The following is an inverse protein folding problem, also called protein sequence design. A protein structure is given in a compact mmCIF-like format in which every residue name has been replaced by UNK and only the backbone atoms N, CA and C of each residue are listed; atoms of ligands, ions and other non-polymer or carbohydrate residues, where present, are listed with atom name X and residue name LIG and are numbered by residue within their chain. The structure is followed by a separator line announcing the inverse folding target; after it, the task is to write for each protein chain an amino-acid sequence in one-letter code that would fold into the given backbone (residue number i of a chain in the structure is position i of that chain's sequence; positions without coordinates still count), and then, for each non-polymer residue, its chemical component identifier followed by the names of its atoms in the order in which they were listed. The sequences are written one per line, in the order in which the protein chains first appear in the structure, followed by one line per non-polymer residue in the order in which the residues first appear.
data_IF_511023179592
#
_entry.id   IF_511023179592
#
_cell.length_a   1.000
_cell.length_b   1.000
_cell.length_c   1.000
_cell.angle_alpha   90.00
_cell.angle_beta   90.00
_cell.angle_gamma   90.00
#
_symmetry.space_group_name_H-M   'P 1'
#
loop_
_entity.id
_entity.type
_entity.pdbx_description
1 polymer ?
#
# COMPACT_ATOMS: atom_id res chain seq x y z
N UNK A 1 0.65 -9.31 12.07
CA UNK A 1 2.07 -9.63 11.95
C UNK A 1 3.04 -8.19 10.78
N UNK A 2 2.64 -7.13 11.57
CA UNK A 2 2.51 -6.31 9.85
C UNK A 2 3.83 -5.49 10.92
N UNK A 3 4.35 -5.10 11.57
CA UNK A 3 5.05 -4.20 12.09
C UNK A 3 6.24 -3.94 11.41
N UNK A 4 7.14 -5.33 10.98
CA UNK A 4 8.20 -5.60 10.19
C UNK A 4 8.80 -5.16 8.58
N UNK A 5 7.51 -4.91 7.87
CA UNK A 5 6.84 -4.20 6.80
C UNK A 5 7.28 -2.86 6.98
N UNK A 6 6.74 -2.15 8.11
CA UNK A 6 7.38 -1.30 8.22
C UNK A 6 8.64 -0.36 8.55
N UNK A 7 9.46 -1.62 9.07
CA UNK A 7 10.76 -1.27 9.50
C UNK A 7 11.29 -0.49 8.28
N UNK A 8 12.17 0.62 9.05
CA UNK A 8 12.94 1.31 7.57
C UNK A 8 14.09 0.44 7.36
N UNK A 9 13.65 0.09 5.52
CA UNK A 9 14.75 -1.04 5.02
C UNK A 9 16.28 -0.84 5.09
N UNK A 10 16.58 0.27 5.20
CA UNK A 10 18.32 0.30 5.62
C UNK A 10 18.57 0.44 6.96
N UNK A 11 17.75 0.23 8.00
CA UNK A 11 17.92 -0.35 9.64
C UNK A 11 19.00 -1.62 10.18
N UNK A 12 19.83 -1.44 10.70
CA UNK A 12 20.70 -2.61 11.01
C UNK A 12 19.26 -3.97 11.30
N UNK A 13 18.29 -3.56 11.81
CA UNK A 13 17.21 -4.08 12.48
C UNK A 13 16.49 -4.99 11.27
N UNK A 14 16.03 -3.84 10.37
CA UNK A 14 15.47 -4.88 9.14
C UNK A 14 16.64 -5.84 7.79
N UNK A 15 17.96 -6.00 8.44
CA UNK A 15 18.96 -6.42 7.64
C UNK A 15 18.96 -7.94 8.06
N UNK A 16 19.36 -7.75 9.70
CA UNK A 16 18.63 -9.19 10.40
C UNK A 16 17.65 -9.85 10.36
N UNK A 17 16.43 -9.05 10.28
CA UNK A 17 15.40 -9.78 10.01
C UNK A 17 15.04 -10.48 8.62
N UNK A 18 15.90 -9.97 7.67
CA UNK A 18 15.52 -10.33 5.82
C UNK A 18 16.52 -11.40 5.56
N UNK A 19 17.84 -10.97 6.34
CA UNK A 19 18.81 -12.45 6.17
C UNK A 19 18.44 -13.76 7.03
N UNK A 20 17.36 -13.92 7.80
CA UNK A 20 17.11 -14.61 8.41
C UNK A 20 15.80 -15.03 7.32
N UNK A 21 14.54 -14.30 6.93
CA UNK A 21 14.04 -14.11 6.24
C UNK A 21 14.24 -15.10 4.96
N UNK A 22 15.16 -14.57 4.03
CA UNK A 22 16.44 -15.48 2.84
C UNK A 22 16.42 -16.96 3.17
N UNK A 23 17.29 -16.66 4.21
CA UNK A 23 17.82 -18.12 4.59
C UNK A 23 16.58 -19.25 5.34
N UNK A 24 15.34 -18.80 5.70
CA UNK A 24 14.11 -19.92 5.42
C UNK A 24 13.63 -19.63 4.24
N UNK A 25 13.52 -18.89 2.83
CA UNK A 25 13.00 -18.89 2.31
C UNK A 25 13.64 -20.27 1.57
N UNK A 26 14.83 -19.76 1.46
CA UNK A 26 15.67 -21.15 0.84
C UNK A 26 15.77 -22.23 1.23
N UNK A 27 15.95 -22.18 2.70
CA UNK A 27 15.46 -23.83 3.62
C UNK A 27 14.65 -24.66 2.67
N UNK A 28 13.22 -23.57 2.61
CA UNK A 28 11.81 -24.10 2.03
C UNK A 28 11.66 -24.67 0.94
N UNK A 29 12.61 -23.87 -0.33
CA UNK A 29 12.73 -24.01 -1.32
C UNK A 29 13.94 -25.66 -1.60
N UNK A 30 14.66 -26.03 -0.97
CA UNK A 30 15.15 -27.21 -0.79
C UNK A 30 14.20 -28.40 -0.89
N UNK A 31 13.23 -28.46 -0.52
CA UNK A 31 12.26 -29.28 -1.02
C UNK A 31 11.78 -29.39 -1.89
N UNK A 32 11.87 -28.49 -2.91
CA UNK A 32 11.36 -28.75 -3.93
C UNK A 32 12.59 -28.64 -5.44
N UNK A 33 12.54 -29.88 -6.08
CA UNK A 33 13.54 -30.26 -6.90
C UNK A 33 13.76 -28.93 -7.99
N UNK A 34 13.01 -28.50 -8.25
CA UNK A 34 12.62 -27.66 -9.42
C UNK A 34 13.42 -25.82 -9.04
N UNK A 35 13.32 -25.67 -7.66
CA UNK A 35 13.56 -24.50 -6.94
C UNK A 35 15.05 -24.07 -6.81
N UNK A 36 15.53 -23.24 -7.74
CA UNK A 36 17.02 -23.17 -6.72
C UNK A 36 16.75 -21.96 -5.44
N UNK A 37 18.10 -21.82 -5.21
CA UNK A 37 18.21 -21.15 -3.82
C UNK A 37 18.30 -19.51 -4.49
N UNK A 38 18.61 -19.39 -5.83
CA UNK A 38 18.99 -17.90 -6.32
C UNK A 38 17.30 -17.43 -6.27
N UNK A 39 16.17 -18.21 -7.46
CA UNK A 39 14.92 -18.41 -7.35
C UNK A 39 13.98 -17.71 -5.80
N UNK A 40 14.81 -18.44 -4.83
CA UNK A 40 13.79 -18.24 -3.66
C UNK A 40 14.59 -17.45 -2.78
N UNK A 41 15.68 -16.61 -3.08
CA UNK A 41 16.08 -15.43 -2.87
C UNK A 41 15.52 -14.22 -3.60
N UNK A 42 15.29 -14.48 -5.17
CA UNK A 42 14.45 -13.47 -6.09
C UNK A 42 13.24 -13.11 -4.96
N UNK A 43 12.12 -14.49 -5.23
CA UNK A 43 11.03 -14.54 -4.99
C UNK A 43 10.60 -13.97 -3.53
N UNK A 44 11.59 -14.07 -2.68
CA UNK A 44 11.67 -13.79 -1.33
C UNK A 44 11.63 -12.22 -1.10
N UNK A 45 12.58 -11.31 -1.95
CA UNK A 45 12.73 -10.11 -1.94
C UNK A 45 11.09 -9.09 -2.73
N UNK A 46 10.54 -10.04 -3.54
CA UNK A 46 9.94 -9.34 -4.58
C UNK A 46 8.88 -9.30 -3.81
N UNK A 47 8.35 -10.35 -3.15
CA UNK A 47 7.30 -10.93 -2.16
C UNK A 47 7.32 -9.96 -1.04
N UNK A 48 8.44 -9.31 -0.72
CA UNK A 48 8.75 -8.69 0.70
C UNK A 48 8.55 -7.11 0.25
N UNK A 49 8.95 -6.92 -1.27
CA UNK A 49 8.72 -5.95 -1.82
C UNK A 49 7.34 -5.46 -2.17
N UNK A 50 6.64 -6.03 -2.33
CA UNK A 50 5.01 -6.08 -2.53
C UNK A 50 4.23 -5.76 -1.23
N UNK A 51 4.48 -6.78 -0.10
CA UNK A 51 4.01 -6.18 1.08
C UNK A 51 4.47 -5.04 1.54
N UNK A 52 5.48 -4.58 1.28
CA UNK A 52 5.58 -3.15 1.44
C UNK A 52 4.91 -1.92 1.06
N UNK A 53 4.82 -2.25 -0.74
CA UNK A 53 4.15 -1.70 -1.68
C UNK A 53 2.54 -1.86 -0.84
N UNK A 54 1.89 -2.65 -0.58
CA UNK A 54 0.56 -2.43 0.05
C UNK A 54 0.46 -2.59 1.17
N UNK A 55 1.37 -2.18 2.16
CA UNK A 55 1.09 -1.97 3.48
C UNK A 55 1.43 -0.04 3.08
N UNK A 56 2.26 0.62 2.54
CA UNK A 56 2.09 1.48 2.23
C UNK A 56 1.38 2.05 1.46
N UNK A 57 0.51 1.48 0.46
CA UNK A 57 -0.16 1.46 -0.86
C UNK A 57 -1.59 1.72 -0.49
N UNK A 58 -1.63 0.78 -0.09
CA UNK A 58 -3.48 0.38 0.58
C UNK A 58 -3.93 0.87 2.03
N UNK A 59 -2.82 0.56 2.95
CA UNK A 59 -3.36 1.15 4.65
C UNK A 59 -3.95 2.10 4.55
N UNK A 60 -5.11 2.18 5.53
CA UNK A 60 -5.96 3.83 5.50
C UNK A 60 -6.92 3.72 4.43
N UNK A 61 -6.71 2.89 3.16
CA UNK A 61 -7.46 3.21 1.69
C UNK A 61 -8.93 2.67 2.35
N UNK A 62 -9.08 2.12 2.97
CA UNK A 62 -10.47 1.71 3.32
C UNK A 62 -11.31 2.06 4.35
N UNK A 63 -10.50 2.78 5.41
CA UNK A 63 -10.99 3.64 6.17
C UNK A 63 -11.38 5.00 5.04
N UNK A 64 -10.42 5.20 4.54
CA UNK A 64 -10.62 6.78 3.48
C UNK A 64 -12.25 6.54 3.04
N UNK A 65 -12.40 5.21 2.19
CA UNK A 65 -13.35 5.37 1.17
C UNK A 65 -14.72 4.79 1.86
N UNK A 66 -14.48 4.08 3.33
CA UNK A 66 -15.80 4.18 4.06
C UNK A 66 -16.27 5.72 4.72
N UNK A 67 -15.65 6.37 5.02
CA UNK A 67 -15.57 7.38 5.33
C UNK A 67 -16.43 8.25 4.10
N UNK A 68 -15.76 8.66 2.96
CA UNK A 68 -16.62 9.26 1.84
C UNK A 68 -18.15 8.87 1.70
N UNK A 69 -18.09 7.02 1.94
CA UNK A 69 -19.17 6.17 1.76
C UNK A 69 -20.29 6.84 2.50
N UNK A 70 -20.16 7.25 3.88
CA UNK A 70 -21.30 7.59 5.06
C UNK A 70 -21.13 8.89 4.71
N UNK A 71 -20.27 9.53 4.18
CA UNK A 71 -21.43 11.04 3.63
C UNK A 71 -21.83 10.98 2.44
N UNK A 72 -21.48 10.22 1.72
CA UNK A 72 -22.59 10.14 0.36
C UNK A 72 -23.60 9.73 0.21
N UNK A 73 -23.62 8.88 1.21
CA UNK A 73 -25.07 8.29 1.93
C UNK A 73 -25.78 9.58 2.67
N UNK A 74 -25.21 10.26 3.13
CA UNK A 74 -26.01 11.97 3.70
C UNK A 74 -26.30 12.64 2.46
N UNK A 75 -26.31 12.23 0.91
CA UNK A 75 -26.57 13.08 -0.14
C UNK A 75 -25.51 14.47 -0.18
N UNK A 76 -23.98 14.14 -0.08
CA UNK A 76 -22.78 14.83 -0.52
C UNK A 76 -22.28 14.17 -1.39
N UNK A 77 -21.79 14.99 -2.11
CA UNK A 77 -20.94 14.82 -3.40
C UNK A 77 -19.90 13.74 -3.09
N UNK A 78 -19.20 13.25 -3.98
CA UNK A 78 -17.73 12.41 -3.70
C UNK A 78 -16.80 13.01 -3.41
N UNK A 79 -16.57 14.58 -4.17
CA UNK A 79 -15.86 15.19 -4.15
C UNK A 79 -16.18 16.60 -3.10
N UNK A 80 -16.82 16.16 -2.19
CA UNK A 80 -17.32 17.47 -0.75
C UNK A 80 -16.54 16.88 0.05
N UNK A 81 -17.06 15.30 -0.23
CA UNK A 81 -17.34 14.18 0.90
C UNK A 81 -15.34 13.88 1.17
N UNK A 82 -14.43 13.79 -0.17
CA UNK A 82 -13.37 13.99 0.12
C UNK A 82 -12.53 15.19 0.50
N UNK A 83 -13.27 16.35 0.43
CA UNK A 83 -12.83 17.54 0.65
C UNK A 83 -12.87 17.99 2.27
N UNK A 84 -13.65 17.16 2.84
CA UNK A 84 -14.14 17.70 4.20
C UNK A 84 -13.28 16.38 5.22
N UNK A 85 -13.35 14.95 4.62
CA UNK A 85 -11.94 14.31 5.56
C UNK A 85 -10.76 14.50 5.18
N UNK A 86 -10.34 15.24 4.20
CA UNK A 86 -9.16 15.89 4.09
C UNK A 86 -8.76 17.29 4.91
N UNK A 87 -9.88 17.78 4.99
CA UNK A 87 -9.41 19.22 5.74
C UNK A 87 -9.51 18.63 7.36
N UNK A 88 -10.43 17.72 7.87
CA UNK A 88 -10.50 16.44 8.98
C UNK A 88 -9.05 16.41 9.42
N UNK A 89 -8.33 15.99 8.64
CA UNK A 89 -7.15 14.96 8.44
C UNK A 89 -7.35 14.11 9.05
N UNK A 90 -8.61 13.19 8.81
CA UNK A 90 -8.86 11.93 9.49
C UNK A 90 -7.71 10.75 8.77
N UNK A 91 -6.99 10.91 7.50
CA UNK A 91 -6.22 10.00 7.55
C UNK A 91 -4.83 10.62 7.32
N UNK A 92 -3.68 11.32 7.82
CA UNK A 92 -2.56 11.80 7.86
C UNK A 92 -1.89 10.96 6.74
N UNK A 93 -1.41 9.85 6.80
CA UNK A 93 -0.61 9.08 5.82
C UNK A 93 -1.18 8.97 4.38
N UNK A 94 -2.41 9.55 4.35
CA UNK A 94 -3.13 9.85 2.87
C UNK A 94 -3.27 11.09 2.51
N UNK A 95 -2.99 12.17 3.01
CA UNK A 95 -3.11 13.55 3.16
C UNK A 95 -2.47 13.83 1.55
N UNK A 96 -1.50 13.30 1.72
CA UNK A 96 -0.77 13.59 0.16
C UNK A 96 -1.88 13.56 -1.56
N UNK A 97 -2.63 12.19 -1.06
CA UNK A 97 -3.07 11.44 -2.02
C UNK A 97 -4.66 12.11 -1.95
N UNK A 98 -5.51 12.41 -0.61
CA UNK A 98 -6.59 13.28 -1.13
C UNK A 98 -6.69 14.32 -1.84
N UNK A 99 -5.14 15.28 -1.63
CA UNK A 99 -4.81 16.63 -2.13
C UNK A 99 -4.95 16.23 -3.52
N UNK A 100 -3.92 15.53 -3.72
CA UNK A 100 -3.77 15.41 -5.67
C UNK A 100 -5.11 14.90 -5.75
N UNK A 101 -5.63 13.88 -5.64
CA UNK A 101 -7.07 13.83 -6.54
C UNK A 101 -7.99 14.80 -6.22
N UNK A 102 -8.33 15.89 -5.29
CA UNK A 102 -8.88 17.48 -5.14
C UNK A 102 -8.76 18.41 -6.42
N UNK A 103 -6.66 18.20 -6.71
CA UNK A 103 -6.43 19.24 -7.65
C UNK A 103 -6.77 18.43 -8.82
N UNK A 104 -6.31 17.06 -8.98
CA UNK A 104 -6.36 16.90 -10.66
C UNK A 104 -6.88 15.83 -10.86
N UNK A 105 -7.76 15.27 -10.19
CA UNK A 105 -9.00 13.86 -10.78
C UNK A 105 -9.95 15.00 -10.87
N UNK A 106 -10.38 15.69 -10.23
CA UNK A 106 -12.09 16.71 -9.97
C UNK A 106 -11.54 17.94 -11.54
N UNK A 107 -10.04 18.67 -11.77
CA UNK A 107 -9.95 19.42 -12.58
C UNK A 107 -10.25 18.59 -14.36
N UNK A 108 -9.74 17.56 -14.38
CA UNK A 108 -9.75 17.11 -15.37
C UNK A 108 -10.39 16.46 -16.10
N UNK A 109 -11.94 15.97 -15.52
CA UNK A 109 -12.89 15.18 -15.82
C UNK A 109 -12.97 13.93 -15.69
N UNK A 110 -11.89 13.28 -15.11
CA UNK A 110 -10.92 12.55 -15.40
C UNK A 110 -11.56 11.61 -13.88
N UNK A 111 -12.75 10.82 -13.52
CA UNK A 111 -13.67 10.23 -12.69
C UNK A 111 -12.17 9.18 -12.24
N UNK A 112 -11.53 9.86 -10.50
CA UNK A 112 -11.39 8.64 -9.54
C UNK A 112 -9.99 7.93 -10.03
N UNK A 113 -9.34 8.38 -10.89
CA UNK A 113 -8.24 7.43 -11.57
C UNK A 113 -7.18 6.97 -10.57
N UNK A 114 -7.01 8.09 -9.66
CA UNK A 114 -5.75 7.47 -8.64
C UNK A 114 -5.69 7.09 -7.53
N UNK A 115 -7.34 7.39 -6.81
CA UNK A 115 -7.83 6.38 -5.56
C UNK A 115 -7.89 5.34 -6.10
N UNK A 116 -8.23 4.56 -7.45
CA UNK A 116 -8.13 3.04 -7.86
C UNK A 116 -7.05 2.56 -7.69
N UNK A 117 -5.59 3.25 -7.83
CA UNK A 117 -4.61 2.36 -7.99
C UNK A 117 -4.95 1.55 -9.82
N UNK A 118 -4.41 2.31 -11.22
CA UNK A 118 -4.40 1.59 -12.13
C UNK A 118 -3.07 0.31 -11.81
N UNK A 119 -3.59 -0.89 -11.45
CA UNK A 119 -2.66 -1.98 -11.83
C UNK A 119 -2.35 -1.91 -13.18
N UNK A 120 -1.32 -1.62 -13.34
CA UNK A 120 -0.52 -1.99 -14.95
C UNK A 120 -1.18 -3.33 -15.27
N UNK A 121 -2.05 -3.69 -16.64
CA UNK A 121 -2.31 -5.11 -17.18
C UNK A 121 -1.02 -5.15 -17.79
#
# INVERSE_FOLDING_TARGET
MEGYVLIKARSLKWGKISTRGVYQAIKIATGFSKITGELAYTGYYECVDNLRFDASWLNDLDGVYFEIWLRVTMQMSFRDALEEIYKLEMFPSRQYRMKYALDYDFRNGNGVSYLHGKCYQ
#
